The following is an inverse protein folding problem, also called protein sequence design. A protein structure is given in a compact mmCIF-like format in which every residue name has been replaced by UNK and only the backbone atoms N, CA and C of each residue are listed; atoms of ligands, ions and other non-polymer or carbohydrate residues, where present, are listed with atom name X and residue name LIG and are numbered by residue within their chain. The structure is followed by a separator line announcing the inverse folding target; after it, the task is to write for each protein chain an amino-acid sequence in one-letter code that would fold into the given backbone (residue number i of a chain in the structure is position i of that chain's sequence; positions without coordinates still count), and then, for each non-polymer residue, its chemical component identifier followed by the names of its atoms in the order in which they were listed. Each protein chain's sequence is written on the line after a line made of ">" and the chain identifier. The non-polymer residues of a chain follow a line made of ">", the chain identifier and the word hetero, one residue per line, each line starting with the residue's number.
data_IF_255256586591
#
_entry.id   IF_255256586591
#
_cell.length_a   1.000
_cell.length_b   1.000
_cell.length_c   1.000
_cell.angle_alpha   90.00
_cell.angle_beta   90.00
_cell.angle_gamma   90.00
#
_symmetry.space_group_name_H-M   'P 1'
#
loop_
_entity.id
_entity.type
_entity.pdbx_description
1 polymer ?
#
# COMPACT_ATOMS: atom_id res chain seq x y z
N UNK A 1 -24.73 -7.39 1.03
CA UNK A 1 -24.46 -6.30 -0.55
C UNK A 1 -23.76 -7.45 -1.69
N UNK A 2 -24.85 -7.79 -2.53
CA UNK A 2 -24.52 -8.71 -3.15
C UNK A 2 -23.69 -7.66 -4.05
N UNK A 3 -22.27 -8.49 -4.07
CA UNK A 3 -21.09 -7.59 -5.07
C UNK A 3 -21.80 -8.13 -6.57
N UNK A 4 -21.85 -6.88 -7.72
CA UNK A 4 -22.29 -7.34 -8.88
C UNK A 4 -20.71 -8.14 -9.64
N UNK A 5 -21.00 -8.79 -10.25
CA UNK A 5 -19.82 -9.54 -11.33
C UNK A 5 -19.53 -8.70 -12.16
N UNK A 6 -18.11 -8.36 -11.93
CA UNK A 6 -17.75 -7.51 -13.10
C UNK A 6 -18.02 -8.24 -14.53
N UNK A 7 -18.52 -7.47 -15.42
CA UNK A 7 -18.45 -7.65 -16.64
C UNK A 7 -17.54 -7.84 -17.51
N UNK A 8 -17.33 -8.27 -18.11
CA UNK A 8 -16.26 -8.54 -19.46
C UNK A 8 -16.45 -9.26 -20.49
N UNK A 9 -16.98 -8.94 -21.61
CA UNK A 9 -16.91 -9.19 -23.04
C UNK A 9 -16.29 -9.97 -23.18
N UNK A 10 -14.96 -10.35 -23.27
CA UNK A 10 -13.63 -11.27 -23.82
C UNK A 10 -13.71 -12.83 -22.47
N UNK A 11 -15.02 -12.26 -21.17
CA UNK A 11 -14.41 -13.24 -20.53
C UNK A 11 -13.18 -13.02 -19.20
N UNK A 12 -12.75 -11.99 -19.38
CA UNK A 12 -11.29 -12.48 -19.01
C UNK A 12 -11.10 -11.90 -17.51
N UNK A 13 -10.16 -12.10 -16.36
CA UNK A 13 -10.45 -11.72 -15.32
C UNK A 13 -9.03 -11.64 -14.82
N UNK A 14 -9.06 -10.69 -13.96
CA UNK A 14 -7.52 -10.52 -13.31
C UNK A 14 -7.92 -10.58 -11.49
N UNK A 15 -6.92 -11.27 -11.07
CA UNK A 15 -6.88 -11.03 -9.47
C UNK A 15 -6.04 -10.70 -8.93
N UNK A 16 -5.55 -9.88 -7.95
CA UNK A 16 -4.19 -9.80 -7.20
C UNK A 16 -4.91 -10.09 -6.19
N UNK A 17 -3.71 -10.77 -5.38
CA UNK A 17 -3.57 -10.94 -4.00
C UNK A 17 -2.43 -10.98 -3.46
N UNK A 18 -2.42 -10.61 -2.09
CA UNK A 18 -1.12 -10.39 -1.12
C UNK A 18 -0.64 -11.40 -0.67
N UNK A 19 0.43 -11.75 -0.33
CA UNK A 19 0.80 -12.65 -0.06
C UNK A 19 1.77 -12.94 1.38
N UNK A 20 2.16 -11.23 1.51
CA UNK A 20 2.85 -11.25 2.62
C UNK A 20 1.93 -10.78 3.91
N UNK A 21 2.33 -11.63 4.81
CA UNK A 21 1.69 -11.76 6.53
C UNK A 21 2.39 -10.22 7.38
N UNK A 22 0.90 -9.15 7.29
CA UNK A 22 1.45 -7.69 7.60
C UNK A 22 2.35 -6.92 6.94
N UNK A 23 2.30 -6.77 5.92
CA UNK A 23 2.86 -5.58 4.72
C UNK A 23 3.53 -4.53 6.15
N UNK A 24 5.02 -4.06 5.97
CA UNK A 24 5.52 -2.79 6.59
C UNK A 24 5.98 -1.76 5.47
N UNK A 25 6.25 -0.70 5.92
CA UNK A 25 6.63 0.30 4.91
C UNK A 25 8.31 0.04 5.36
N UNK A 26 9.27 0.39 4.67
CA UNK A 26 10.76 0.04 3.64
C UNK A 26 10.71 -1.35 3.65
N UNK A 27 9.40 -2.16 3.63
CA UNK A 27 9.76 -3.41 3.48
C UNK A 27 9.35 -4.00 2.20
N UNK A 28 9.75 -5.50 1.67
CA UNK A 28 9.39 -5.86 0.31
C UNK A 28 7.56 -6.45 0.70
N UNK A 29 7.02 -5.90 -0.44
CA UNK A 29 5.43 -7.08 -0.10
C UNK A 29 5.33 -7.82 -1.46
N UNK A 30 5.18 -9.15 -0.91
CA UNK A 30 4.41 -10.26 -2.41
C UNK A 30 3.09 -9.82 -2.59
N UNK A 31 3.14 -9.86 -3.93
CA UNK A 31 2.00 -9.83 -4.44
C UNK A 31 1.92 -10.97 -5.75
N UNK A 32 0.77 -11.43 -5.82
CA UNK A 32 0.49 -12.81 -6.98
C UNK A 32 -0.63 -11.98 -7.77
N UNK A 33 -0.23 -12.12 -8.95
CA UNK A 33 -1.60 -11.59 -9.58
C UNK A 33 -1.90 -12.53 -11.38
N UNK A 34 -3.10 -13.22 -11.01
CA UNK A 34 -3.43 -14.13 -11.66
C UNK A 34 -5.00 -14.11 -12.85
N UNK A 35 -4.75 -14.93 -13.66
CA UNK A 35 -5.27 -14.20 -14.87
C UNK A 35 -6.17 -15.53 -15.24
N UNK A 36 -7.68 -15.28 -16.26
CA UNK A 36 -8.14 -16.77 -16.62
C UNK A 36 -7.54 -16.94 -17.90
N UNK A 37 -7.27 -15.28 -18.49
CA UNK A 37 -6.14 -15.60 -19.86
C UNK A 37 -4.85 -15.35 -20.01
N UNK A 38 -3.70 -16.00 -20.56
CA UNK A 38 -2.28 -15.65 -20.49
C UNK A 38 -2.20 -14.05 -21.04
N UNK A 39 -1.46 -13.50 -20.05
CA UNK A 39 -1.05 -11.97 -20.37
C UNK A 39 0.58 -12.29 -20.91
N UNK A 40 1.11 -11.28 -21.27
CA UNK A 40 2.75 -10.42 -21.44
C UNK A 40 2.71 -9.30 -20.92
N UNK A 41 2.02 -8.51 -20.70
CA UNK A 41 2.28 -7.24 -20.62
C UNK A 41 1.31 -6.77 -19.18
N UNK A 42 1.47 -6.93 -17.95
CA UNK A 42 1.25 -5.96 -17.04
C UNK A 42 1.11 -4.67 -16.32
N UNK A 43 0.71 -3.74 -16.27
CA UNK A 43 0.28 -2.48 -15.36
C UNK A 43 0.07 -2.75 -13.96
N UNK A 44 0.54 -1.97 -13.14
CA UNK A 44 0.29 -1.35 -11.58
C UNK A 44 0.60 -0.14 -11.39
N UNK A 45 -0.46 0.05 -10.43
CA UNK A 45 0.02 1.49 -9.91
C UNK A 45 -0.19 1.38 -8.09
N UNK A 46 0.76 1.41 -7.17
CA UNK A 46 0.10 1.88 -5.71
C UNK A 46 0.10 3.07 -5.55
N UNK A 47 -0.91 3.10 -4.53
CA UNK A 47 -1.60 4.21 -4.48
C UNK A 47 -1.75 4.28 -2.88
N UNK A 48 -1.29 5.40 -1.96
CA UNK A 48 -1.30 5.81 -0.66
C UNK A 48 -1.69 7.39 -0.51
N UNK A 49 -2.88 7.91 0.70
CA UNK A 49 -2.87 8.98 0.81
C UNK A 49 -3.69 10.02 -0.66
N UNK A 50 -3.57 9.61 -1.09
CA UNK A 50 -4.42 9.87 -2.57
C UNK A 50 -3.49 10.49 -4.12
N UNK A 51 -2.24 10.01 -3.50
CA UNK A 51 -1.55 10.03 -4.46
C UNK A 51 -1.13 8.65 -4.70
N UNK A 52 -0.35 8.35 -6.41
CA UNK A 52 0.02 7.47 -6.80
C UNK A 52 1.79 7.29 -6.45
N UNK A 53 2.26 6.80 -5.30
CA UNK A 53 3.26 6.71 -5.10
C UNK A 53 4.39 5.60 -6.01
N UNK A 54 3.52 4.41 -6.98
CA UNK A 54 4.47 3.39 -7.82
C UNK A 54 3.57 3.52 -9.50
N UNK A 55 4.11 3.84 -9.91
CA UNK A 55 3.60 3.00 -11.39
C UNK A 55 4.47 2.25 -12.05
N UNK A 56 4.39 0.81 -12.65
CA UNK A 56 5.27 0.29 -13.32
C UNK A 56 4.33 -0.64 -14.01
N UNK A 57 5.25 -0.89 -15.28
CA UNK A 57 4.65 -1.98 -16.59
C UNK A 57 5.83 -3.27 -16.06
N UNK A 58 5.04 -4.40 -16.19
CA UNK A 58 6.28 -5.11 -16.74
C UNK A 58 5.80 -6.30 -17.74
N UNK A 59 6.85 -6.67 -18.26
CA UNK A 59 6.48 -7.44 -19.71
C UNK A 59 7.43 -8.90 -18.95
N UNK A 60 6.62 -10.11 -19.01
CA UNK A 60 6.75 -11.18 -19.09
C UNK A 60 7.72 -11.30 -20.73
N UNK A 61 8.69 -12.30 -20.54
CA UNK A 61 9.68 -13.22 -21.40
C UNK A 61 8.53 -13.89 -22.43
N UNK A 62 7.33 -14.58 -21.76
CA UNK A 62 6.17 -15.44 -22.63
C UNK A 62 5.18 -15.16 -21.75
N UNK A 63 3.84 -15.05 -22.44
CA UNK A 63 2.87 -15.18 -21.80
C UNK A 63 2.13 -16.06 -20.90
N UNK A 64 1.95 -15.27 -19.68
CA UNK A 64 1.82 -16.02 -19.17
C UNK A 64 0.04 -15.91 -18.14
N UNK A 65 -0.42 -16.84 -17.08
CA UNK A 65 -1.58 -16.74 -16.35
C UNK A 65 -1.36 -16.15 -15.04
N UNK A 66 -0.18 -16.60 -14.39
CA UNK A 66 0.37 -16.55 -12.77
C UNK A 66 1.60 -14.99 -13.23
N UNK A 67 1.56 -14.59 -12.37
CA UNK A 67 2.64 -13.55 -11.91
C UNK A 67 2.74 -13.23 -10.82
N UNK A 68 3.79 -13.45 -9.85
CA UNK A 68 4.43 -12.88 -8.75
C UNK A 68 5.19 -11.81 -8.69
N UNK A 69 5.36 -10.86 -8.03
CA UNK A 69 6.47 -10.37 -7.76
C UNK A 69 6.29 -9.20 -6.35
N UNK A 70 7.60 -8.59 -6.11
CA UNK A 70 7.82 -7.67 -4.93
C UNK A 70 7.40 -6.18 -5.56
N UNK A 71 7.05 -5.37 -4.49
CA UNK A 71 6.80 -4.12 -4.15
C UNK A 71 7.71 -3.92 -3.19
N UNK A 72 8.28 -2.55 -2.84
CA UNK A 72 9.39 -2.24 -1.65
C UNK A 72 8.02 -0.98 -1.43
N UNK A 73 7.57 -1.31 -0.28
CA UNK A 73 6.66 -0.31 0.28
C UNK A 73 7.07 1.21 0.61
N UNK A 74 6.81 1.97 -0.13
CA UNK A 74 7.30 3.52 0.35
C UNK A 74 6.66 3.97 2.14
N UNK A 75 7.56 4.86 2.47
CA UNK A 75 6.76 5.48 3.65
C UNK A 75 5.63 5.47 3.67
N UNK A 76 4.81 6.57 2.81
CA UNK A 76 4.14 7.25 2.52
C UNK A 76 2.34 6.52 2.22
N UNK A 77 3.36 5.16 2.23
CA UNK A 77 1.77 4.07 1.71
C UNK A 77 1.25 3.32 2.98
N UNK A 78 1.58 3.88 4.27
CA UNK A 78 0.98 3.49 5.08
C UNK A 78 -0.46 4.91 5.50
N UNK A 79 -1.34 4.47 6.66
CA UNK A 79 -1.42 3.44 7.11
C UNK A 79 -2.17 2.26 6.06
N UNK A 80 -2.80 3.11 5.09
CA UNK A 80 -3.54 2.12 4.26
C UNK A 80 -2.86 2.28 2.34
N UNK A 81 -2.63 0.86 1.48
CA UNK A 81 -2.82 1.32 0.22
C UNK A 81 -3.53 1.05 -0.86
N UNK A 82 -4.13 1.20 -1.87
CA UNK A 82 -4.80 0.59 -3.09
C UNK A 82 -3.70 0.22 -4.01
N UNK A 83 -3.92 -0.76 -4.26
CA UNK A 83 -2.85 -1.69 -5.69
C UNK A 83 -3.59 -1.46 -6.45
N UNK A 84 -3.42 -0.86 -7.76
CA UNK A 84 -4.62 -1.11 -9.02
C UNK A 84 -3.82 -1.75 -9.82
N UNK A 85 -3.99 -3.14 -10.87
CA UNK A 85 -3.36 -3.83 -11.36
C UNK A 85 -4.38 -4.01 -12.67
N UNK A 86 -3.66 -4.00 -14.14
CA UNK A 86 -4.49 -4.12 -15.25
C UNK A 86 -3.39 -4.25 -16.05
N UNK A 87 -3.92 -4.79 -17.55
CA UNK A 87 -3.97 -5.45 -18.47
C UNK A 87 -4.33 -5.32 -19.83
N UNK A 88 -4.04 -4.88 -20.79
CA UNK A 88 -5.23 -4.86 -21.92
C UNK A 88 -4.84 -6.42 -23.11
N UNK A 89 -6.31 -6.79 -23.20
CA UNK A 89 -6.83 -7.82 -23.83
C UNK A 89 -7.50 -7.56 -24.93
N UNK A 90 -6.87 -7.53 -26.34
CA UNK A 90 -7.73 -7.58 -27.13
C UNK A 90 -7.76 -5.96 -27.65
N UNK A 91 -9.11 -5.45 -27.19
CA UNK A 91 -9.70 -3.80 -27.17
C UNK A 91 -10.29 -3.84 -25.83
N UNK A 92 -9.98 -4.57 -24.28
CA UNK A 92 -10.47 -4.65 -23.42
C UNK A 92 -9.32 -4.25 -22.26
N UNK A 93 -9.60 -3.47 -21.50
CA UNK A 93 -9.02 -2.99 -20.00
C UNK A 93 -9.46 -4.02 -19.18
N UNK A 94 -8.73 -5.26 -18.74
CA UNK A 94 -9.14 -5.96 -17.40
C UNK A 94 -8.14 -5.58 -16.42
N UNK A 95 -9.03 -5.52 -15.59
CA UNK A 95 -8.09 -4.50 -13.78
C UNK A 95 -8.36 -5.47 -12.99
N UNK A 96 -8.09 -5.20 -11.86
CA UNK A 96 -8.43 -5.76 -10.23
C UNK A 96 -7.57 -4.76 -9.37
N UNK A 97 -8.55 -4.44 -8.23
CA UNK A 97 -8.00 -3.84 -7.75
C UNK A 97 -8.00 -4.20 -5.58
N UNK A 98 -6.91 -3.64 -5.15
CA UNK A 98 -6.79 -4.37 -4.03
C UNK A 98 -6.78 -3.47 -2.75
N UNK A 99 -7.43 -3.32 -2.03
CA UNK A 99 -7.04 -2.35 -0.46
C UNK A 99 -6.14 -3.32 0.42
N UNK A 100 -5.17 -2.58 1.11
CA UNK A 100 -4.63 -3.48 2.27
C UNK A 100 -4.00 -2.72 3.08
N UNK A 101 -3.94 -2.71 4.46
CA UNK A 101 -3.13 -2.34 5.65
C UNK A 101 -1.62 -2.05 5.18
N UNK A 102 -0.65 -1.34 5.47
CA UNK A 102 0.33 -1.00 5.57
C UNK A 102 1.13 -0.43 7.38
N UNK A 103 1.90 -1.43 7.61
CA UNK A 103 1.67 -0.94 9.08
C UNK A 103 3.62 -0.23 9.12
N UNK A 104 3.42 1.46 10.00
CA UNK A 104 4.10 2.38 9.15
C UNK A 104 4.14 3.18 10.54
N UNK A 105 4.95 3.94 11.34
CA UNK A 105 4.32 4.87 12.33
C UNK A 105 4.20 6.02 11.17
N UNK A 106 3.03 6.77 11.40
CA UNK A 106 3.33 8.03 11.21
C UNK A 106 4.58 8.57 11.02
N UNK A 107 5.17 9.45 10.10
CA UNK A 107 6.30 10.46 10.15
C UNK A 107 6.61 11.31 11.40
N UNK A 108 5.63 11.70 11.52
CA UNK A 108 5.66 12.50 12.75
C UNK A 108 5.29 11.80 14.03
N UNK A 109 6.49 11.42 14.45
CA UNK A 109 6.52 10.84 15.98
C UNK A 109 6.28 12.34 16.99
N UNK A 110 6.13 11.96 17.43
CA UNK A 110 5.84 13.22 18.69
C UNK A 110 6.24 12.08 20.39
N UNK A 111 7.55 12.65 20.75
CA UNK A 111 7.48 11.72 22.23
C UNK A 111 7.52 12.73 23.43
N UNK A 112 7.26 12.45 24.14
CA UNK A 112 6.81 13.91 25.98
C UNK A 112 6.97 12.68 26.96
N UNK A 113 7.94 13.51 27.42
CA UNK A 113 8.77 13.07 28.81
C UNK A 113 8.62 13.85 29.74
N UNK A 114 8.14 13.14 31.25
CA UNK A 114 7.63 14.06 32.25
C UNK A 114 8.52 13.73 33.56
N UNK A 115 9.83 14.88 34.06
CA UNK A 115 10.34 14.45 35.26
C UNK A 115 9.74 13.73 36.34
N UNK A 116 8.48 14.22 36.81
CA UNK A 116 7.52 12.92 37.39
C UNK A 116 6.22 12.62 36.93
N UNK A 117 5.44 11.74 37.09
CA UNK A 117 4.27 11.22 36.92
C UNK A 117 3.35 11.63 37.88
N UNK A 118 4.05 12.33 39.17
CA UNK A 118 2.72 13.00 39.96
C UNK A 118 3.19 14.67 40.71
N UNK A 119 2.72 15.48 40.44
CA UNK A 119 3.68 16.55 41.26
C UNK A 119 2.52 17.02 42.05
N UNK A 120 2.00 18.28 42.54
CA UNK A 120 1.28 18.80 44.07
C UNK A 120 1.58 20.14 43.08
N UNK A 121 0.17 21.14 43.43
CA UNK A 121 -0.28 22.18 43.14
C UNK A 121 0.97 23.22 42.72
N UNK A 122 1.59 23.97 42.01
CA UNK A 122 2.48 24.88 42.42
C UNK A 122 4.05 24.44 42.33
N UNK A 123 4.12 23.20 42.65
CA UNK A 123 5.63 22.67 41.80
C UNK A 123 5.56 22.23 40.54
N UNK A 124 6.88 22.73 39.94
CA UNK A 124 7.63 22.95 39.03
C UNK A 124 7.63 21.60 38.44
N UNK A 125 7.75 21.35 36.87
CA UNK A 125 7.35 20.14 36.24
C UNK A 125 8.35 20.49 34.67
N UNK A 126 9.40 19.36 34.46
CA UNK A 126 9.85 19.41 33.35
C UNK A 126 9.01 18.67 32.38
N UNK A 127 8.76 19.12 31.15
CA UNK A 127 8.40 18.26 30.17
C UNK A 127 9.33 18.44 29.26
N UNK A 128 9.69 17.10 28.46
CA UNK A 128 10.80 17.42 27.38
C UNK A 128 9.99 16.32 25.78
N UNK A 129 9.79 17.57 24.98
CA UNK A 129 9.18 17.06 23.79
C UNK A 129 10.50 16.49 22.99
N UNK A 130 10.22 15.35 21.96
CA UNK A 130 11.35 15.39 21.17
C UNK A 130 10.31 14.44 19.81
N UNK A 131 10.70 15.38 18.76
CA UNK A 131 10.42 15.52 17.54
C UNK A 131 11.09 15.31 16.34
N UNK A 132 10.25 15.37 15.41
CA UNK A 132 11.73 15.46 13.89
C UNK A 132 11.59 16.75 13.79
N UNK A 133 12.96 17.70 13.34
CA UNK A 133 13.21 19.16 12.95
C UNK A 133 12.22 19.82 12.67
N UNK A 134 11.54 21.29 12.49
CA UNK A 134 10.75 21.85 12.08
C UNK A 134 9.84 21.30 12.12
N UNK A 135 9.33 20.06 13.01
CA UNK A 135 8.25 20.33 13.42
C UNK A 135 7.28 20.90 14.57
N UNK A 136 5.92 22.04 13.96
CA UNK A 136 5.44 23.01 14.63
C UNK A 136 4.40 21.67 15.66
N UNK A 137 4.71 22.75 16.80
CA UNK A 137 4.05 22.14 18.41
C UNK A 137 3.23 22.79 18.93
N UNK A 138 1.60 22.86 19.55
CA UNK A 138 1.14 23.59 19.45
C UNK A 138 0.03 23.00 21.23
#
# INVERSE_FOLDING_TARGET
>A
PTVQKAISPSSTYLKASLKSKSPKVNEEIEIQVQSTKPFQTLSYNLIGRGDILLSRKVNLPAPNKDLNFRILAPPNAAPKATLVVYTVFEDEVVADAMDFEIQGSLDNFINVALSSTQTEPGRELDIVVTTKPNSLIG
#
